data_IF_472195665729
#
_entry.id   IF_472195665729
#
_cell.length_a   1.000
_cell.length_b   1.000
_cell.length_c   1.000
_cell.angle_alpha   90.00
_cell.angle_beta   90.00
_cell.angle_gamma   90.00
#
_symmetry.space_group_name_H-M   'P 1'
#
loop_
_entity.id
_entity.type
_entity.pdbx_description
1 polymer ?
#
# COMPACT_ATOMS: atom_id res chain seq x y z
N UNK A 1 -2.12 14.35 -12.02
CA UNK A 1 -0.89 14.67 -11.82
C UNK A 1 0.07 14.25 -10.81
N UNK A 2 1.21 13.93 -10.86
CA UNK A 2 2.43 13.45 -10.38
C UNK A 2 2.68 14.43 -8.79
N UNK A 3 1.76 13.97 -7.64
CA UNK A 3 2.35 14.55 -6.46
C UNK A 3 3.58 15.25 -6.13
N UNK A 4 4.60 14.11 -7.00
CA UNK A 4 5.76 14.22 -6.89
C UNK A 4 6.82 15.46 -7.43
N UNK A 5 6.26 16.23 -8.38
CA UNK A 5 6.44 17.29 -8.98
C UNK A 5 5.54 18.19 -9.47
N UNK A 6 6.54 19.54 -9.46
CA UNK A 6 5.84 20.94 -9.63
C UNK A 6 5.32 20.84 -11.25
N UNK A 7 4.46 21.34 -11.27
CA UNK A 7 4.09 21.95 -12.89
C UNK A 7 5.07 22.84 -13.39
N UNK A 8 5.63 22.69 -14.26
CA UNK A 8 6.78 23.23 -15.03
C UNK A 8 8.11 22.67 -14.89
N UNK A 9 8.39 21.97 -13.82
CA UNK A 9 9.96 21.79 -13.78
C UNK A 9 10.21 20.45 -14.44
N UNK A 10 11.11 20.75 -14.69
CA UNK A 10 12.02 19.27 -15.88
C UNK A 10 12.60 18.26 -14.68
N UNK A 11 12.77 18.60 -13.98
CA UNK A 11 13.85 17.93 -12.46
C UNK A 11 13.20 17.70 -11.89
N UNK A 12 13.40 16.16 -11.28
CA UNK A 12 12.95 15.46 -9.92
C UNK A 12 13.02 16.26 -8.49
N UNK A 13 12.33 16.70 -7.62
CA UNK A 13 12.36 17.05 -5.96
C UNK A 13 13.20 16.59 -5.42
N UNK A 14 12.67 14.94 -5.51
CA UNK A 14 13.39 13.82 -4.88
C UNK A 14 13.45 12.95 -5.76
N UNK A 15 14.55 12.09 -5.09
CA UNK A 15 15.03 10.79 -6.77
C UNK A 15 14.49 9.39 -5.30
N UNK A 16 14.20 9.52 -3.88
CA UNK A 16 13.32 8.48 -3.53
C UNK A 16 12.73 9.21 -2.44
N UNK A 17 11.75 8.21 -2.32
CA UNK A 17 10.06 8.39 -1.53
C UNK A 17 9.42 7.50 -0.67
N UNK A 18 9.43 7.58 0.81
CA UNK A 18 8.84 6.61 1.06
C UNK A 18 6.80 6.99 1.38
N UNK A 19 6.13 6.83 0.48
CA UNK A 19 5.05 6.31 0.31
C UNK A 19 3.87 5.99 1.22
N UNK A 20 3.09 6.18 1.81
CA UNK A 20 2.57 6.02 3.00
C UNK A 20 1.11 6.00 2.25
N UNK A 21 0.43 4.56 2.30
CA UNK A 21 -0.62 4.65 2.09
C UNK A 21 -2.05 4.11 2.95
N UNK A 22 -2.47 4.76 3.44
CA UNK A 22 -3.50 4.57 4.30
C UNK A 22 -4.84 3.57 3.84
N UNK A 23 -5.58 2.38 4.45
CA UNK A 23 -6.30 1.55 3.93
C UNK A 23 -7.01 2.22 3.24
N UNK A 24 -8.19 3.79 3.83
CA UNK A 24 -8.58 3.72 3.81
C UNK A 24 -8.58 4.25 2.12
N UNK A 25 -7.29 5.24 1.72
CA UNK A 25 -7.02 5.34 0.33
C UNK A 25 -7.34 4.14 -0.50
N UNK A 26 -7.21 3.04 -0.11
CA UNK A 26 -7.04 1.85 -1.27
C UNK A 26 -9.09 1.21 -1.39
N UNK A 27 -9.90 1.96 -0.22
CA UNK A 27 -11.29 1.42 -0.15
C UNK A 27 -12.11 2.97 -1.01
N UNK A 28 -11.58 3.80 -1.48
CA UNK A 28 -12.40 5.08 -2.33
C UNK A 28 -13.14 5.03 -1.25
N UNK A 29 -14.41 5.57 -2.39
CA UNK A 29 -15.73 6.14 -1.78
C UNK A 29 -16.59 4.65 -1.74
N UNK A 30 -16.24 3.73 -1.73
CA UNK A 30 -16.69 2.57 -0.94
C UNK A 30 -16.50 2.45 0.63
N UNK A 31 -15.62 3.02 1.58
CA UNK A 31 -15.24 3.18 3.03
C UNK A 31 -14.92 1.80 3.35
N UNK A 32 -15.22 0.49 2.53
CA UNK A 32 -14.88 -0.66 3.08
C UNK A 32 -13.98 -1.07 1.89
N UNK A 33 -13.28 -2.07 2.64
CA UNK A 33 -12.52 -2.94 1.47
C UNK A 33 -11.23 -2.62 0.17
N UNK A 34 -11.29 -3.03 -0.28
CA UNK A 34 -10.19 -2.30 -1.60
C UNK A 34 -11.09 -2.03 -3.21
N UNK A 35 -11.27 -1.10 -3.93
CA UNK A 35 -11.80 -0.75 -4.61
C UNK A 35 -11.04 -0.91 -5.90
N UNK A 36 -11.22 -1.56 -7.06
CA UNK A 36 -10.57 -2.18 -7.91
C UNK A 36 -9.87 -0.88 -8.89
N UNK A 37 -11.18 0.28 -9.38
CA UNK A 37 -10.84 1.65 -10.07
C UNK A 37 -9.58 2.19 -9.13
N UNK A 38 -10.06 2.45 -7.66
CA UNK A 38 -9.35 3.51 -7.01
C UNK A 38 -7.40 2.83 -6.85
N UNK A 39 -7.67 2.02 -6.80
CA UNK A 39 -6.51 0.59 -7.02
C UNK A 39 -5.59 1.04 -8.12
N UNK A 40 -6.27 0.59 -9.22
CA UNK A 40 -5.80 0.93 -10.35
C UNK A 40 -4.81 2.90 -10.84
N UNK A 41 -5.72 3.44 -10.01
CA UNK A 41 -5.51 4.99 -10.65
C UNK A 41 -4.28 5.04 -8.98
N UNK A 42 -4.02 4.48 -8.36
CA UNK A 42 -3.20 4.98 -7.29
C UNK A 42 -1.51 4.52 -8.21
N UNK A 43 -2.31 3.29 -8.92
CA UNK A 43 -1.11 2.24 -9.47
C UNK A 43 -0.13 3.12 -10.59
N UNK A 44 -1.28 3.66 -11.61
CA UNK A 44 -0.51 5.01 -12.20
C UNK A 44 -0.27 5.45 -12.24
N UNK A 45 -0.59 6.51 -11.01
CA UNK A 45 0.10 7.91 -10.47
C UNK A 45 1.89 7.01 -10.04
N UNK A 46 1.59 6.00 -9.28
CA UNK A 46 2.90 5.47 -8.66
C UNK A 46 4.23 5.06 -9.87
N UNK A 47 3.56 4.46 -10.96
CA UNK A 47 4.24 4.67 -11.87
C UNK A 47 5.12 5.24 -12.85
N UNK A 48 3.98 6.75 -13.01
CA UNK A 48 4.82 7.92 -13.94
C UNK A 48 5.42 8.41 -12.92
N UNK A 49 5.93 8.65 -11.30
CA UNK A 49 6.55 8.95 -10.56
C UNK A 49 8.01 7.80 -10.61
N UNK A 50 7.83 6.46 -10.72
CA UNK A 50 8.62 5.80 -11.25
C UNK A 50 9.71 5.59 -12.72
N UNK A 51 8.33 5.95 -13.39
CA UNK A 51 9.48 6.27 -15.01
C UNK A 51 9.79 7.38 -15.09
N UNK A 52 9.91 8.00 -14.26
CA UNK A 52 10.76 10.08 -14.13
C UNK A 52 12.06 9.00 -13.28
N UNK A 53 12.25 8.50 -12.81
CA UNK A 53 13.16 8.02 -12.70
C UNK A 53 13.69 8.26 -10.99
N UNK A 54 12.26 8.18 -9.95
CA UNK A 54 12.28 7.93 -8.33
C UNK A 54 12.11 6.96 -8.14
N UNK A 55 12.98 6.62 -7.09
CA UNK A 55 12.96 5.05 -6.39
C UNK A 55 11.49 5.74 -5.28
N UNK A 56 11.14 4.27 -5.33
CA UNK A 56 9.45 4.24 -4.48
C UNK A 56 9.63 3.41 -3.57
N UNK A 57 9.00 3.48 -2.09
CA UNK A 57 9.24 2.69 -1.00
C UNK A 57 7.16 3.03 -0.59
N UNK A 58 6.85 2.08 -0.41
CA UNK A 58 5.23 2.05 0.10
C UNK A 58 4.75 1.13 1.42
N UNK A 59 4.15 2.01 2.33
CA UNK A 59 4.13 1.12 3.31
C UNK A 59 2.48 1.55 3.25
N UNK A 60 1.44 0.32 3.21
CA UNK A 60 0.04 0.33 3.51
C UNK A 60 -0.14 0.24 5.10
N UNK A 61 -1.61 0.60 5.23
CA UNK A 61 -2.35 0.35 6.31
C UNK A 61 -3.08 -0.42 5.93
N UNK A 62 -4.10 -0.79 6.77
CA UNK A 62 -5.15 -1.45 6.78
C UNK A 62 -6.25 -1.44 7.10
N UNK A 63 -6.73 -0.31 7.27
CA UNK A 63 -7.95 0.40 7.90
C UNK A 63 -9.31 -0.02 7.31
N UNK A 64 -9.24 -0.09 6.05
CA UNK A 64 -10.40 -0.25 4.96
C UNK A 64 -10.77 -1.43 5.01
N UNK A 65 -10.15 -2.57 6.09
CA UNK A 65 -10.59 -4.35 5.92
C UNK A 65 -10.64 -4.18 7.60
N UNK A 66 -9.66 -3.69 8.64
CA UNK A 66 -9.55 -3.77 9.68
C UNK A 66 -9.38 -3.44 10.85
N UNK A 67 -9.64 -2.97 11.96
CA UNK A 67 -9.80 -1.92 12.68
C UNK A 67 -9.15 -3.41 14.34
N UNK A 68 -7.84 -3.06 14.85
CA UNK A 68 -7.69 -3.78 16.28
C UNK A 68 -8.50 -3.94 16.98
N UNK A 69 -8.55 -1.93 17.65
CA UNK A 69 -9.71 -0.65 18.18
C UNK A 69 -10.62 -1.86 18.29
N UNK A 70 -11.26 -1.80 17.67
CA UNK A 70 -12.86 -2.51 16.95
C UNK A 70 -12.89 -3.90 17.17
N UNK A 71 -12.14 -4.55 17.21
CA UNK A 71 -12.17 -6.06 17.44
C UNK A 71 -11.83 -6.45 19.27
N UNK A 72 -11.18 -5.62 19.66
CA UNK A 72 -11.23 -5.40 21.10
C UNK A 72 -12.34 -5.00 21.81
N UNK A 73 -13.57 -3.63 21.06
CA UNK A 73 -14.53 -3.72 21.51
C UNK A 73 -15.24 -4.62 20.94
N UNK A 74 -15.35 -5.36 19.96
CA UNK A 74 -16.21 -6.63 20.47
C UNK A 74 -16.01 -7.47 21.08
N UNK A 75 -15.16 -7.74 22.10
CA UNK A 75 -14.54 -9.16 22.89
C UNK A 75 -13.46 -9.49 22.51
N UNK A 76 -12.98 -9.42 21.12
CA UNK A 76 -11.76 -10.04 20.60
C UNK A 76 -10.42 -9.83 21.75
N UNK A 77 -9.54 -10.51 21.56
CA UNK A 77 -8.29 -10.49 22.40
C UNK A 77 -7.77 -9.35 21.69
N UNK A 78 -7.00 -8.30 22.25
CA UNK A 78 -6.27 -7.34 21.69
C UNK A 78 -4.98 -8.07 20.51
N UNK A 79 -4.11 -9.13 21.23
CA UNK A 79 -3.29 -9.52 20.09
C UNK A 79 -3.75 -9.91 19.04
N UNK A 80 -4.77 -10.35 18.73
CA UNK A 80 -5.55 -11.29 17.85
C UNK A 80 -6.42 -10.25 17.14
N UNK A 81 -6.87 -9.28 17.29
CA UNK A 81 -7.28 -8.36 16.57
C UNK A 81 -6.34 -7.54 15.75
N UNK A 82 -5.12 -7.38 16.84
CA UNK A 82 -4.03 -6.46 15.89
C UNK A 82 -2.97 -7.64 14.58
N UNK A 83 -3.01 -8.83 15.13
CA UNK A 83 -2.55 -9.72 13.47
C UNK A 83 -3.64 -9.68 12.19
N UNK A 84 -5.01 -9.57 12.89
CA UNK A 84 -5.99 -9.13 11.87
C UNK A 84 -5.94 -7.84 11.20
N UNK A 85 -5.16 -6.73 11.78
CA UNK A 85 -4.89 -5.81 11.05
C UNK A 85 -3.70 -5.83 10.34
N UNK A 86 -2.56 -6.74 11.12
CA UNK A 86 -1.33 -6.79 10.05
C UNK A 86 -1.68 -7.72 9.13
N UNK A 87 -2.31 -8.41 8.65
CA UNK A 87 -2.64 -9.02 7.81
C UNK A 87 -3.38 -8.60 6.32
N UNK A 88 -4.13 -7.65 7.50
CA UNK A 88 -5.49 -6.79 6.48
C UNK A 88 -3.88 -6.19 5.53
N UNK A 89 -2.88 -5.12 5.99
CA UNK A 89 -2.00 -4.37 5.02
C UNK A 89 -1.12 -5.49 4.33
N UNK A 90 -1.37 -6.96 4.41
CA UNK A 90 -0.33 -7.90 3.64
C UNK A 90 -1.10 -7.83 2.38
N UNK A 91 -2.95 -7.96 2.52
CA UNK A 91 -3.68 -7.51 1.29
C UNK A 91 -3.27 -6.19 0.68
N UNK A 92 -3.84 -5.47 1.36
CA UNK A 92 -3.38 -4.25 0.91
C UNK A 92 -2.13 -4.11 -0.32
N UNK A 93 -0.97 -4.99 0.56
CA UNK A 93 0.06 -4.63 0.02
C UNK A 93 -0.08 -5.57 -1.60
N UNK A 94 -0.47 -6.57 -1.12
CA UNK A 94 -1.14 -7.77 -2.35
C UNK A 94 -1.54 -6.88 -3.80
N UNK A 95 -2.51 -6.18 -2.90
CA UNK A 95 -3.46 -5.76 -4.89
C UNK A 95 -2.44 -4.53 -5.28
N UNK A 96 -1.96 -3.65 -4.42
CA UNK A 96 -0.90 -2.49 -5.27
C UNK A 96 0.20 -3.03 -5.96
N UNK A 97 0.36 -4.45 -5.44
CA UNK A 97 1.56 -5.32 -6.12
C UNK A 97 0.73 -5.75 -7.26
N UNK A 98 -0.08 -6.33 -7.40
CA UNK A 98 -0.82 -6.77 -8.45
C UNK A 98 -1.37 -5.61 -9.29
N UNK A 99 -1.77 -4.89 -9.15
CA UNK A 99 -2.08 -3.54 -9.80
C UNK A 99 -0.64 -3.04 -10.55
N UNK A 100 0.37 -2.80 -10.15
CA UNK A 100 1.47 -2.32 -10.61
C UNK A 100 1.95 -3.06 -11.53
N UNK A 101 2.44 -4.57 -10.92
CA UNK A 101 2.64 -5.39 -12.09
C UNK A 101 1.67 -5.54 -13.55
N UNK A 102 0.57 -5.37 -13.13
CA UNK A 102 -0.11 -5.27 -14.54
C UNK A 102 0.68 -3.87 -15.29
N UNK A 103 0.72 -3.04 -14.83
CA UNK A 103 0.97 -2.09 -15.46
C UNK A 103 3.01 -2.51 -16.24
N UNK A 104 3.32 -3.62 -15.69
CA UNK A 104 4.74 -3.72 -16.09
C UNK A 104 5.46 -3.28 -14.94
N UNK A 105 5.30 -2.84 -13.79
CA UNK A 105 6.36 -2.40 -13.09
C UNK A 105 6.71 -3.32 -11.80
N UNK A 106 8.15 -3.74 -12.00
CA UNK A 106 8.42 -4.75 -11.17
C UNK A 106 8.48 -4.56 -9.36
N UNK A 107 7.98 -5.25 -8.49
CA UNK A 107 7.49 -4.76 -7.27
C UNK A 107 8.35 -6.22 -6.34
N UNK A 108 8.39 -5.61 -5.18
CA UNK A 108 8.78 -6.62 -4.35
C UNK A 108 8.28 -6.22 -2.97
N UNK A 109 7.32 -7.47 -2.41
CA UNK A 109 6.26 -7.09 -1.46
C UNK A 109 6.95 -7.81 -0.13
N UNK A 110 7.01 -7.21 1.19
CA UNK A 110 7.90 -7.43 2.21
C UNK A 110 6.88 -7.53 3.49
N UNK A 111 6.75 -8.32 4.63
CA UNK A 111 6.06 -8.62 5.43
C UNK A 111 6.58 -8.61 6.52
N UNK A 112 6.51 -8.20 8.28
CA UNK A 112 7.24 -8.15 9.27
C UNK A 112 6.89 -9.68 9.66
N UNK A 113 5.76 -9.92 9.66
CA UNK A 113 4.99 -11.61 9.68
C UNK A 113 5.81 -12.24 9.15
N UNK A 114 6.33 -13.27 8.67
CA UNK A 114 6.67 -14.48 8.33
C UNK A 114 5.75 -15.54 7.54
N UNK A 115 5.97 -14.70 5.85
CA UNK A 115 4.98 -15.72 5.29
C UNK A 115 5.51 -15.66 3.44
N UNK A 116 6.42 -16.80 3.85
CA UNK A 116 7.10 -16.55 2.55
C UNK A 116 6.52 -16.81 0.95
N UNK A 117 5.79 -18.04 1.24
CA UNK A 117 5.30 -18.16 -0.34
C UNK A 117 4.08 -16.51 -0.73
N UNK A 118 3.92 -15.92 0.00
CA UNK A 118 3.28 -14.48 -0.63
C UNK A 118 4.18 -13.20 -0.43
N UNK A 119 4.94 -13.09 0.41
CA UNK A 119 5.51 -12.03 0.73
C UNK A 119 7.20 -12.30 1.14
N UNK A 120 7.93 -11.27 0.83
CA UNK A 120 9.87 -11.38 1.49
C UNK A 120 9.45 -11.24 3.19
N UNK A 121 10.54 -11.84 3.36
CA UNK A 121 10.47 -11.85 5.03
C UNK A 121 11.31 -10.19 4.98
N UNK A 122 11.07 -9.01 5.92
CA UNK A 122 10.96 -7.71 6.41
C UNK A 122 12.70 -8.17 7.46
N UNK A 123 13.39 -7.74 6.56
CA UNK A 123 14.68 -7.95 7.77
C UNK A 123 15.59 -6.97 7.89
N UNK A 124 15.85 -6.14 9.07
CA UNK A 124 16.61 -5.08 9.65
C UNK A 124 18.04 -5.28 9.16
#
# INVERSE_FOLDING_TARGET
>A
MCPFFKKGEHFMKYKRVLLKLSGEALAGDDHFGINANTVADIARQIKEAKDLGVEIAIVCGGGNIWRGVTGAQMGMERSSADYMGMLATVMNGLAVQNALEQLGVQTRLLSAIEMRQIAEPYIR
#
